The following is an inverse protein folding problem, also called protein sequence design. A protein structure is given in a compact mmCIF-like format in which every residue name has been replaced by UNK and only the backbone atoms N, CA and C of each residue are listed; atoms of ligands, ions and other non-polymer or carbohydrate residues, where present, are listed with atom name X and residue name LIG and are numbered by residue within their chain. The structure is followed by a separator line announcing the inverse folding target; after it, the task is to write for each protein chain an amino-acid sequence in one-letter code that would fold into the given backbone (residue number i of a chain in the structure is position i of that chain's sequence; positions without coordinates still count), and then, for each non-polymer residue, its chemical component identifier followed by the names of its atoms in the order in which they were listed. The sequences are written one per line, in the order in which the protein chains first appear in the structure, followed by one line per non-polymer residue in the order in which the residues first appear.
data_IF_412448127424
#
_entry.id   IF_412448127424
#
_cell.length_a   1.000
_cell.length_b   1.000
_cell.length_c   1.000
_cell.angle_alpha   90.00
_cell.angle_beta   90.00
_cell.angle_gamma   90.00
#
_symmetry.space_group_name_H-M   'P 1'
#
loop_
_entity.id
_entity.type
_entity.pdbx_description
1 polymer ?
#
# COMPACT_ATOMS: atom_id res chain seq x y z
N UNK A 1 -22.82 39.35 6.92
CA UNK A 1 -22.51 38.09 7.35
C UNK A 1 -21.53 36.91 6.43
N UNK A 2 -20.37 37.07 6.89
CA UNK A 2 -20.13 35.66 5.80
C UNK A 2 -18.52 35.25 6.62
N UNK A 3 -18.58 33.91 7.32
CA UNK A 3 -17.73 32.79 7.21
C UNK A 3 -17.22 33.19 8.63
N UNK A 4 -17.28 32.43 10.16
CA UNK A 4 -16.95 32.15 10.89
C UNK A 4 -15.15 31.82 10.87
N UNK A 5 -14.38 32.75 11.13
CA UNK A 5 -12.83 32.94 10.99
C UNK A 5 -12.19 30.78 11.51
N UNK A 6 -12.35 29.96 10.92
CA UNK A 6 -11.33 29.23 11.48
C UNK A 6 -10.16 29.10 11.72
N UNK A 7 -9.99 29.76 13.10
CA UNK A 7 -8.85 30.10 13.92
C UNK A 7 -7.74 28.94 14.61
N UNK A 8 -8.37 27.51 14.39
CA UNK A 8 -8.57 26.76 15.05
C UNK A 8 -7.63 25.99 14.02
N UNK A 9 -6.07 24.68 14.46
CA UNK A 9 -5.68 24.07 13.49
C UNK A 9 -6.57 23.45 13.24
N UNK A 10 -6.76 22.44 11.86
CA UNK A 10 -7.01 21.55 11.31
C UNK A 10 -6.50 20.45 10.79
N UNK A 11 -6.85 19.19 11.40
CA UNK A 11 -6.37 18.09 11.38
C UNK A 11 -6.83 17.59 10.22
N UNK A 12 -6.32 17.14 9.02
CA UNK A 12 -6.22 16.91 7.45
C UNK A 12 -5.52 15.87 7.17
N UNK A 13 -6.07 14.68 6.65
CA UNK A 13 -5.10 13.40 5.95
C UNK A 13 -5.07 13.93 4.31
N UNK A 14 -3.69 13.83 4.28
CA UNK A 14 -3.12 13.95 2.73
C UNK A 14 -3.99 12.95 2.04
N UNK A 15 -4.90 13.52 1.04
CA UNK A 15 -5.56 12.25 0.05
C UNK A 15 -5.30 12.43 -1.26
N UNK A 16 -4.35 13.06 -1.94
CA UNK A 16 -3.70 13.01 -3.26
C UNK A 16 -2.96 14.26 -2.80
N UNK A 17 -1.62 13.39 -3.98
CA UNK A 17 -0.63 13.97 -4.52
C UNK A 17 -0.60 14.57 -6.07
N UNK A 18 -0.27 15.18 -6.37
CA UNK A 18 -0.66 15.14 -7.94
C UNK A 18 1.27 15.24 -8.02
N UNK A 19 0.66 15.56 -10.08
CA UNK A 19 2.41 15.60 -10.48
C UNK A 19 3.25 16.92 -10.49
N UNK A 20 4.35 16.83 -10.58
CA UNK A 20 4.67 18.22 -10.64
C UNK A 20 4.75 19.48 -12.10
N UNK A 21 3.99 20.00 -11.83
CA UNK A 21 3.69 21.19 -12.83
C UNK A 21 5.10 22.31 -12.91
N UNK A 22 5.35 23.32 -13.86
CA UNK A 22 6.07 23.65 -14.10
C UNK A 22 5.59 25.33 -13.47
N UNK A 23 6.38 26.19 -12.67
CA UNK A 23 6.03 27.02 -12.01
C UNK A 23 6.03 28.26 -13.09
N UNK A 24 4.62 29.51 -12.71
CA UNK A 24 4.78 30.39 -13.51
C UNK A 24 6.00 31.58 -13.51
N UNK A 25 6.70 31.52 -12.29
CA UNK A 25 7.27 32.32 -11.59
C UNK A 25 8.92 31.99 -11.82
N UNK A 26 9.26 30.78 -12.40
CA UNK A 26 10.69 30.57 -12.32
C UNK A 26 10.78 28.91 -12.73
N UNK A 27 12.29 28.53 -12.83
CA UNK A 27 12.12 27.40 -13.56
C UNK A 27 12.03 26.11 -12.32
N UNK A 28 11.15 26.39 -10.80
CA UNK A 28 10.79 25.73 -10.12
C UNK A 28 9.36 25.03 -10.80
N UNK A 29 9.46 23.77 -10.05
CA UNK A 29 7.92 22.90 -10.24
C UNK A 29 7.32 23.01 -8.93
N UNK A 30 6.11 22.94 -8.68
CA UNK A 30 5.05 22.80 -7.56
C UNK A 30 4.17 21.53 -8.02
N UNK A 31 3.86 21.33 -6.73
CA UNK A 31 3.23 19.68 -6.70
C UNK A 31 1.37 20.31 -5.79
N UNK A 32 0.64 19.87 -6.44
CA UNK A 32 -0.60 20.09 -6.15
C UNK A 32 -1.07 19.17 -5.23
N UNK A 33 -1.01 19.27 -3.43
CA UNK A 33 -1.72 18.46 -2.75
C UNK A 33 -3.47 18.50 -2.20
N UNK A 34 -3.61 17.77 -2.05
CA UNK A 34 -5.01 17.81 -1.36
C UNK A 34 -5.42 17.02 0.02
N UNK A 35 -5.89 18.41 0.80
CA UNK A 35 -5.80 17.87 2.32
C UNK A 35 -6.84 17.47 2.77
N UNK A 36 -7.63 16.56 3.05
CA UNK A 36 -8.79 16.47 3.75
C UNK A 36 -9.53 16.27 5.30
N UNK A 37 -10.08 17.27 5.67
CA UNK A 37 -10.29 17.80 6.90
C UNK A 37 -11.01 16.51 7.80
N UNK A 38 -10.45 15.91 8.89
CA UNK A 38 -10.89 14.87 9.58
C UNK A 38 -11.82 14.81 9.99
N UNK A 39 -12.31 16.18 10.64
CA UNK A 39 -13.79 16.19 11.76
C UNK A 39 -14.78 16.47 10.54
N UNK A 40 -14.97 16.52 9.34
CA UNK A 40 -16.02 15.97 8.49
C UNK A 40 -15.90 14.71 7.72
N UNK A 41 -16.70 13.85 8.43
CA UNK A 41 -17.07 12.52 8.43
C UNK A 41 -17.30 12.10 6.72
N UNK A 42 -17.80 12.88 5.98
CA UNK A 42 -18.35 13.06 4.47
C UNK A 42 -17.14 13.47 3.83
N UNK A 43 -16.33 12.17 3.16
CA UNK A 43 -14.90 12.20 2.58
C UNK A 43 -15.53 13.11 1.00
N UNK A 44 -16.51 13.27 0.70
CA UNK A 44 -16.75 13.89 -0.67
C UNK A 44 -17.61 15.64 -0.45
N UNK A 45 -17.65 15.73 0.83
CA UNK A 45 -17.98 16.89 0.90
C UNK A 45 -17.08 18.33 0.29
N UNK A 46 -17.48 19.05 -0.37
CA UNK A 46 -16.41 19.83 -0.85
C UNK A 46 -16.01 20.59 -0.14
N UNK A 47 -16.57 21.01 1.55
CA UNK A 47 -15.86 22.13 2.38
C UNK A 47 -14.91 21.59 3.07
N UNK A 48 -14.41 19.87 3.31
CA UNK A 48 -13.36 19.56 3.68
C UNK A 48 -12.32 19.09 2.63
N UNK A 49 -12.26 19.75 1.21
CA UNK A 49 -11.31 19.77 0.37
C UNK A 49 -10.02 21.03 0.46
N UNK A 50 -9.11 20.76 1.20
CA UNK A 50 -7.92 22.07 1.06
C UNK A 50 -6.80 21.34 0.21
N UNK A 51 -6.74 22.48 -0.60
CA UNK A 51 -6.06 22.19 -1.83
C UNK A 51 -4.38 23.08 -1.43
N UNK A 52 -3.49 23.10 -1.58
CA UNK A 52 -2.34 23.44 -1.66
C UNK A 52 -1.63 23.42 -2.67
N UNK A 53 -0.47 24.27 -3.23
CA UNK A 53 0.45 24.08 -4.10
C UNK A 53 1.93 24.19 -3.20
N UNK A 54 2.56 22.97 -3.05
CA UNK A 54 3.79 22.82 -2.58
C UNK A 54 5.09 23.14 -3.35
N UNK A 55 6.50 23.13 -3.12
CA UNK A 55 7.44 23.15 -3.80
C UNK A 55 7.72 21.74 -4.04
N UNK A 56 8.43 21.48 -5.19
CA UNK A 56 8.67 20.04 -5.59
C UNK A 56 9.47 19.50 -4.56
N UNK A 57 10.46 20.16 -3.73
CA UNK A 57 11.27 19.45 -3.04
C UNK A 57 10.47 19.38 -1.70
N UNK A 58 9.74 20.16 -1.14
CA UNK A 58 8.79 20.22 0.32
C UNK A 58 7.53 19.00 -0.06
N UNK A 59 7.20 18.40 -1.22
CA UNK A 59 6.33 17.60 -1.52
C UNK A 59 6.65 16.23 -0.94
N UNK A 60 8.12 15.61 -1.02
CA UNK A 60 8.53 15.04 -0.98
C UNK A 60 8.56 14.66 0.50
N UNK A 61 8.42 15.18 1.17
CA UNK A 61 7.88 15.54 2.58
C UNK A 61 6.72 14.47 3.32
N UNK A 62 5.84 14.46 2.29
CA UNK A 62 4.53 14.28 2.24
C UNK A 62 4.26 12.82 1.28
N UNK A 63 3.22 12.07 2.22
CA UNK A 63 2.67 10.89 1.28
C UNK A 63 1.20 10.60 1.80
N UNK A 64 0.64 10.11 0.78
CA UNK A 64 -0.69 9.93 1.02
C UNK A 64 -1.26 9.20 1.68
N UNK A 65 -1.97 9.76 2.81
CA UNK A 65 -2.29 9.35 4.10
C UNK A 65 -1.58 9.50 5.25
N UNK A 66 -0.80 10.43 5.28
CA UNK A 66 -0.44 11.49 6.27
C UNK A 66 -1.44 12.29 7.32
N UNK A 67 -1.27 12.17 8.25
CA UNK A 67 -2.05 13.24 8.99
C UNK A 67 -0.94 14.47 9.32
N UNK A 68 -1.74 15.40 8.97
CA UNK A 68 -1.29 16.73 9.37
C UNK A 68 -2.13 17.61 9.76
N UNK A 69 -1.56 18.25 10.60
CA UNK A 69 -2.26 19.70 10.81
C UNK A 69 -1.74 20.85 10.22
N UNK A 70 -2.67 21.27 9.86
CA UNK A 70 -2.81 22.41 9.18
C UNK A 70 -3.16 23.46 10.17
N UNK A 71 -1.79 24.80 10.16
CA UNK A 71 -2.06 26.06 11.04
C UNK A 71 -2.29 27.07 10.81
N UNK A 72 -3.41 27.70 10.76
CA UNK A 72 -3.72 29.28 10.06
C UNK A 72 -2.17 30.10 10.70
N UNK A 73 -2.40 30.67 8.93
CA UNK A 73 -1.17 31.99 9.12
C UNK A 73 -1.16 32.78 8.67
N UNK A 74 -1.33 33.99 8.67
CA UNK A 74 -1.20 35.31 8.25
C UNK A 74 -0.23 35.95 7.29
N UNK A 75 -0.34 36.49 6.09
CA UNK A 75 0.57 37.45 5.79
C UNK A 75 0.71 38.61 5.88
N UNK A 76 1.65 39.28 5.25
CA UNK A 76 1.45 40.78 5.49
C UNK A 76 0.48 41.72 5.60
N UNK A 77 -0.42 40.89 4.29
CA UNK A 77 -1.47 41.56 3.85
C UNK A 77 -2.92 41.07 4.24
N UNK A 78 -2.69 40.56 5.39
CA UNK A 78 -4.05 39.42 5.97
C UNK A 78 -4.30 38.54 5.24
N UNK A 79 -4.02 37.87 4.25
CA UNK A 79 -4.34 36.65 3.23
C UNK A 79 -4.32 35.55 4.61
N UNK A 80 -5.34 34.61 4.23
CA UNK A 80 -4.97 33.63 5.20
C UNK A 80 -4.13 32.50 4.60
N UNK A 81 -3.15 32.15 5.11
CA UNK A 81 -2.09 30.59 4.89
C UNK A 81 -2.38 29.38 5.94
N UNK A 82 -2.02 28.54 5.86
CA UNK A 82 -1.43 27.51 6.29
C UNK A 82 0.08 26.77 6.27
N UNK A 83 0.26 26.62 7.66
CA UNK A 83 1.48 25.94 7.96
C UNK A 83 1.51 24.27 8.28
N UNK A 84 2.03 23.53 7.48
CA UNK A 84 1.98 21.98 7.27
C UNK A 84 2.60 21.06 8.27
N UNK A 85 2.00 21.03 9.34
CA UNK A 85 3.19 20.08 10.14
C UNK A 85 2.40 18.78 9.89
N UNK A 86 3.34 17.41 9.54
CA UNK A 86 2.91 16.14 9.90
C UNK A 86 2.93 15.73 11.39
N UNK A 87 1.73 15.33 11.81
CA UNK A 87 1.68 14.70 13.46
C UNK A 87 1.91 13.29 13.21
N UNK A 88 1.45 12.50 11.73
CA UNK A 88 1.78 11.14 11.93
C UNK A 88 1.86 10.56 9.95
N UNK A 89 3.26 10.27 10.38
CA UNK A 89 3.47 9.65 8.90
C UNK A 89 2.91 8.54 8.76
N UNK A 90 2.71 8.28 7.48
CA UNK A 90 2.24 6.57 7.49
C UNK A 90 2.97 5.14 7.33
N UNK A 91 4.54 5.83 7.37
CA UNK A 91 5.44 5.44 8.09
C UNK A 91 6.56 5.48 8.88
N UNK A 92 6.00 6.75 10.21
CA UNK A 92 6.89 6.69 11.61
C UNK A 92 6.36 5.10 12.21
N UNK A 93 7.05 4.73 12.99
CA UNK A 93 7.24 4.17 13.61
C UNK A 93 6.39 4.76 15.23
N UNK A 94 5.51 4.51 15.50
CA UNK A 94 4.54 5.21 16.58
C UNK A 94 5.57 4.90 18.39
N UNK A 95 5.87 6.50 18.21
CA UNK A 95 6.68 6.25 19.61
C UNK A 95 5.55 5.41 20.57
N UNK A 96 6.10 4.33 21.24
CA UNK A 96 5.41 3.86 22.42
C UNK A 96 4.96 5.08 23.51
N UNK A 97 3.40 5.05 23.58
CA UNK A 97 2.18 6.04 24.12
C UNK A 97 2.11 5.28 25.33
N UNK A 98 2.17 5.37 26.91
CA UNK A 98 1.50 4.72 27.68
C UNK A 98 -0.31 4.61 27.41
N UNK A 99 -0.82 3.44 28.66
CA UNK A 99 -1.86 3.01 28.23
C UNK A 99 -2.73 3.94 28.52
N UNK A 100 -3.28 4.25 27.66
CA UNK A 100 -5.04 5.45 28.22
C UNK A 100 -5.63 4.09 28.06
N UNK A 101 -6.12 4.11 29.26
CA UNK A 101 -7.65 2.91 29.35
C UNK A 101 -8.57 3.55 28.69
N UNK A 102 -9.28 3.49 27.35
CA UNK A 102 -10.44 3.56 26.90
C UNK A 102 -11.14 1.97 26.90
N UNK A 103 -12.29 2.39 28.11
CA UNK A 103 -13.36 1.02 28.01
C UNK A 103 -13.67 0.45 26.92
N UNK A 104 -12.98 0.03 25.97
CA UNK A 104 -13.79 -1.15 24.74
C UNK A 104 -15.07 -1.81 25.41
N UNK A 105 -16.10 -1.78 25.15
CA UNK A 105 -17.45 -2.38 25.45
C UNK A 105 -17.02 -4.16 24.90
N UNK A 106 -16.54 -4.66 25.33
CA UNK A 106 -16.55 -6.52 24.65
C UNK A 106 -18.07 -6.96 24.85
N UNK A 107 -18.28 -6.75 23.36
CA UNK A 107 -19.08 -8.00 22.85
C UNK A 107 -18.69 -8.98 22.35
N UNK A 108 -17.97 -9.81 23.38
CA UNK A 108 -17.24 -11.09 23.44
C UNK A 108 -18.76 -12.31 22.47
N UNK A 109 -19.00 -12.32 21.26
CA UNK A 109 -19.14 -13.80 20.82
C UNK A 109 -18.06 -14.52 20.31
N UNK A 110 -17.87 -15.54 20.91
CA UNK A 110 -16.79 -17.32 20.48
C UNK A 110 -17.79 -17.42 19.45
N UNK A 111 -17.31 -17.47 18.13
CA UNK A 111 -17.77 -18.37 16.77
C UNK A 111 -16.46 -17.82 15.99
N UNK A 112 -16.56 -19.45 15.59
CA UNK A 112 -15.60 -19.76 14.42
C UNK A 112 -15.07 -18.46 13.60
N UNK A 113 -13.96 -18.34 13.81
CA UNK A 113 -13.21 -16.86 13.44
C UNK A 113 -13.03 -16.68 12.07
N UNK A 114 -13.92 -16.78 11.14
CA UNK A 114 -14.10 -16.88 9.68
C UNK A 114 -14.36 -15.13 9.65
N UNK A 115 -13.62 -14.66 9.39
CA UNK A 115 -13.28 -13.18 9.22
C UNK A 115 -13.78 -12.84 7.47
N UNK A 116 -15.05 -12.82 7.54
CA UNK A 116 -15.13 -12.21 5.79
C UNK A 116 -14.70 -11.35 5.15
N UNK A 117 -13.77 -11.58 3.78
CA UNK A 117 -12.64 -11.27 3.09
C UNK A 117 -13.34 -9.58 2.77
N UNK A 118 -12.34 -9.19 3.01
CA UNK A 118 -12.71 -7.03 2.38
C UNK A 118 -13.61 -6.75 1.57
N UNK A 119 -14.36 -6.18 1.90
CA UNK A 119 -15.11 -5.64 0.41
C UNK A 119 -14.51 -4.24 -0.52
N UNK A 120 -13.51 -3.56 0.30
CA UNK A 120 -13.12 -2.65 -0.20
C UNK A 120 -11.15 -2.77 -0.11
N UNK A 121 -10.41 -1.97 -0.55
CA UNK A 121 -9.50 -1.75 -0.39
C UNK A 121 -8.69 -0.70 0.90
N UNK A 122 -7.83 -1.71 1.34
CA UNK A 122 -7.62 -0.55 3.11
C UNK A 122 -8.22 -1.25 4.04
N UNK A 123 -9.29 -2.27 3.64
CA UNK A 123 -10.57 -2.63 5.03
C UNK A 123 -9.77 -3.26 6.01
N UNK A 124 -8.89 -4.25 5.54
CA UNK A 124 -8.22 -5.06 6.45
C UNK A 124 -6.63 -4.52 6.61
N UNK A 125 -6.49 -4.66 8.10
CA UNK A 125 -4.71 -4.82 8.41
C UNK A 125 -4.11 -5.56 8.10
N UNK A 126 -2.33 -5.25 7.54
CA UNK A 126 -1.98 -6.25 7.52
C UNK A 126 -1.26 -7.47 7.98
N UNK A 127 -1.56 -7.41 9.08
CA UNK A 127 -2.26 -8.70 10.42
C UNK A 127 -2.96 -9.31 10.18
N UNK A 128 -4.32 -9.06 9.59
CA UNK A 128 -5.91 -9.53 9.05
C UNK A 128 -5.02 -10.48 7.58
N UNK A 129 -4.67 -9.76 7.06
CA UNK A 129 -4.43 -9.98 5.30
C UNK A 129 -3.40 -11.27 6.28
N UNK A 130 -1.93 -11.39 6.27
CA UNK A 130 -1.17 -12.10 6.25
C UNK A 130 -1.64 -13.58 7.46
N UNK A 131 -2.75 -13.03 8.20
CA UNK A 131 -3.57 -14.92 9.01
C UNK A 131 -4.21 -14.97 7.77
N UNK A 132 -4.99 -14.54 6.88
CA UNK A 132 -5.50 -15.05 6.01
C UNK A 132 -5.31 -15.67 4.71
N UNK A 133 -3.83 -15.24 4.37
CA UNK A 133 -3.07 -15.74 3.21
C UNK A 133 -2.35 -17.24 3.98
N UNK A 134 -1.58 -16.65 5.06
CA UNK A 134 -0.58 -17.83 5.52
C UNK A 134 -1.59 -19.02 5.97
N UNK A 135 -2.96 -19.14 5.76
CA UNK A 135 -3.61 -20.43 6.27
C UNK A 135 -3.50 -21.45 4.32
N UNK A 136 -3.12 -22.94 5.11
CA UNK A 136 -2.93 -24.09 4.17
C UNK A 136 -4.44 -23.58 3.13
N UNK A 137 -3.71 -23.77 2.16
CA UNK A 137 -4.42 -23.75 0.49
C UNK A 137 -5.19 -25.56 0.54
N UNK A 138 -6.57 -25.36 -0.25
CA UNK A 138 -6.91 -26.85 -0.45
C UNK A 138 -6.16 -27.32 -1.26
N UNK A 139 -5.59 -28.78 -1.82
CA UNK A 139 -4.83 -29.03 -2.70
C UNK A 139 -5.50 -29.04 -3.92
N UNK A 140 -6.56 -28.82 -4.58
CA UNK A 140 -7.36 -28.40 -5.44
C UNK A 140 -6.69 -26.91 -6.07
N UNK A 141 -5.89 -26.24 -5.29
CA UNK A 141 -5.85 -24.88 -5.71
C UNK A 141 -4.05 -24.95 -5.96
N UNK A 142 -3.53 -26.26 -5.68
CA UNK A 142 -1.85 -26.59 -6.17
C UNK A 142 -1.52 -27.16 -7.39
N UNK A 143 -0.84 -26.84 -7.70
CA UNK A 143 0.17 -27.63 -8.99
C UNK A 143 1.28 -28.90 -8.70
N UNK A 144 1.54 -29.52 -9.37
CA UNK A 144 2.55 -29.98 -9.00
C UNK A 144 3.45 -30.16 -9.83
N UNK A 145 4.88 -29.91 -9.71
CA UNK A 145 5.88 -30.04 -10.80
C UNK A 145 6.78 -30.74 -10.53
N UNK A 146 7.78 -31.62 -11.52
CA UNK A 146 9.11 -32.26 -11.20
C UNK A 146 10.22 -31.56 -10.91
N UNK A 147 10.93 -31.61 -9.69
CA UNK A 147 11.93 -30.49 -9.91
C UNK A 147 13.02 -31.58 -9.19
N UNK A 148 13.95 -31.74 -10.17
CA UNK A 148 15.73 -32.74 -9.50
C UNK A 148 14.83 -34.07 -9.43
N UNK A 149 13.64 -34.81 -9.58
CA UNK A 149 13.17 -36.35 -9.65
C UNK A 149 11.97 -35.77 -8.64
N UNK A 150 11.99 -34.86 -7.52
CA UNK A 150 10.78 -34.81 -6.74
C UNK A 150 9.49 -34.41 -7.05
N UNK A 151 8.76 -34.50 -6.60
CA UNK A 151 7.33 -34.16 -7.02
C UNK A 151 7.17 -32.48 -5.69
N UNK A 152 6.81 -31.31 -5.97
CA UNK A 152 6.67 -30.30 -5.60
C UNK A 152 5.55 -29.62 -5.72
N UNK A 153 4.82 -29.22 -4.68
CA UNK A 153 3.72 -28.32 -4.87
C UNK A 153 4.18 -26.56 -4.94
N UNK A 154 3.08 -26.16 -5.95
CA UNK A 154 3.20 -24.72 -5.99
C UNK A 154 1.80 -24.32 -6.36
N UNK A 155 1.94 -23.08 -6.13
CA UNK A 155 0.84 -22.18 -6.39
C UNK A 155 0.66 -21.49 -7.66
N UNK A 156 -0.29 -22.00 -8.85
CA UNK A 156 0.00 -21.40 -10.12
C UNK A 156 -0.36 -19.93 -10.11
N UNK A 157 0.55 -19.29 -10.92
CA UNK A 157 0.73 -17.66 -10.52
C UNK A 157 -0.90 -16.82 -10.93
N UNK A 158 -2.14 -17.67 -11.76
CA UNK A 158 -3.30 -17.10 -12.02
C UNK A 158 -4.25 -17.65 -10.78
N UNK A 159 -3.57 -18.36 -9.88
CA UNK A 159 -4.11 -18.70 -8.36
C UNK A 159 -4.01 -17.75 -7.87
N UNK A 160 -2.85 -17.48 -7.36
CA UNK A 160 -2.34 -16.50 -6.34
C UNK A 160 -3.14 -15.12 -6.67
N UNK A 161 -2.87 -14.74 -8.19
CA UNK A 161 -4.76 -13.33 -8.41
C UNK A 161 -5.68 -13.54 -7.68
N UNK A 162 -6.15 -14.41 -8.27
CA UNK A 162 -7.72 -14.34 -7.80
C UNK A 162 -7.42 -14.82 -5.88
N UNK A 163 -6.86 -15.51 -5.20
CA UNK A 163 -6.65 -14.56 -3.79
C UNK A 163 -6.51 -13.58 -3.47
N UNK A 164 -5.47 -12.93 -4.25
CA UNK A 164 -5.36 -11.87 -3.58
C UNK A 164 -6.74 -10.92 -4.42
N UNK A 165 -7.17 -10.68 -5.44
CA UNK A 165 -8.40 -10.46 -5.74
C UNK A 165 -9.38 -10.65 -4.25
N UNK A 166 -9.30 -12.00 -3.55
CA UNK A 166 -10.09 -12.01 -2.77
C UNK A 166 -9.80 -11.44 -1.50
N UNK A 167 -8.98 -11.27 -0.79
CA UNK A 167 -8.44 -10.63 0.18
C UNK A 167 -7.62 -9.70 0.43
N UNK A 168 -7.08 -9.09 -0.57
CA UNK A 168 -6.07 -7.82 -0.83
C UNK A 168 -6.98 -6.89 -1.91
N UNK A 169 -7.81 -6.70 -1.86
CA UNK A 169 -8.51 -5.82 -2.74
C UNK A 169 -7.65 -4.47 -2.82
N UNK A 170 -7.73 -4.42 -4.63
CA UNK A 170 -6.60 -2.66 -4.88
C UNK A 170 -5.27 -3.18 -4.76
N UNK A 171 -5.00 -4.55 -4.70
CA UNK A 171 -3.31 -5.11 -4.96
C UNK A 171 -2.73 -4.49 -6.15
N UNK A 172 -1.76 -4.02 -6.43
CA UNK A 172 -0.62 -3.92 -7.59
C UNK A 172 0.38 -4.58 -7.66
N UNK A 173 0.79 -5.07 -8.80
CA UNK A 173 2.15 -5.89 -9.15
C UNK A 173 2.78 -4.68 -10.28
N UNK A 174 3.80 -4.83 -9.94
CA UNK A 174 5.10 -3.96 -11.03
C UNK A 174 6.29 -4.35 -10.90
N UNK A 175 6.65 -4.61 -12.44
CA UNK A 175 8.38 -4.62 -12.54
C UNK A 175 9.13 -3.82 -12.36
N UNK A 176 9.92 -3.68 -11.48
CA UNK A 176 10.73 -2.96 -11.41
C UNK A 176 12.43 -3.09 -11.64
N UNK A 177 12.82 -3.69 -11.67
CA UNK A 177 14.09 -4.06 -12.16
C UNK A 177 13.82 -4.95 -13.39
N UNK A 178 14.80 -4.96 -14.63
CA UNK A 178 14.80 -6.52 -15.32
C UNK A 178 16.50 -6.11 -15.56
N UNK A 179 17.14 -7.74 -15.57
CA UNK A 179 18.98 -7.47 -16.41
C UNK A 179 18.78 -9.08 -16.97
N UNK A 180 19.56 -8.98 -17.98
CA UNK A 180 19.88 -10.20 -18.92
C UNK A 180 21.37 -10.46 -18.14
N UNK A 181 21.48 -11.49 -18.87
CA UNK A 181 23.18 -11.95 -18.90
C UNK A 181 22.52 -12.59 -20.48
N UNK A 182 24.42 -13.42 -20.71
CA UNK A 182 24.29 -14.07 -21.67
C UNK A 182 23.67 -15.33 -21.57
N UNK A 183 23.16 -15.97 -20.34
CA UNK A 183 22.33 -17.39 -20.20
C UNK A 183 20.79 -17.24 -19.16
N UNK A 184 20.44 -16.14 -18.66
CA UNK A 184 19.58 -16.25 -17.84
C UNK A 184 19.21 -14.85 -18.01
N UNK A 185 17.80 -14.53 -17.69
CA UNK A 185 17.18 -13.25 -17.29
C UNK A 185 17.10 -12.89 -15.68
N UNK A 186 17.16 -12.14 -14.99
CA UNK A 186 16.74 -11.73 -13.64
C UNK A 186 15.38 -10.84 -13.76
N UNK A 187 14.87 -11.01 -12.96
CA UNK A 187 13.88 -9.42 -12.66
C UNK A 187 13.39 -9.79 -11.38
N UNK A 188 13.03 -8.27 -10.70
CA UNK A 188 12.84 -7.83 -9.32
C UNK A 188 11.33 -7.30 -9.61
N UNK A 189 10.03 -7.49 -9.13
CA UNK A 189 8.84 -7.15 -8.66
C UNK A 189 8.60 -6.74 -7.55
N UNK A 190 7.44 -5.69 -7.61
CA UNK A 190 6.89 -4.71 -6.64
C UNK A 190 5.31 -5.42 -6.45
N UNK A 191 5.10 -5.91 -5.15
CA UNK A 191 4.03 -6.26 -5.10
C UNK A 191 3.79 -4.94 -3.77
N UNK A 192 2.43 -4.13 -4.22
CA UNK A 192 1.85 -3.56 -3.27
C UNK A 192 0.32 -3.78 -2.89
N UNK A 193 0.32 -3.78 -1.63
CA UNK A 193 -0.98 -4.25 -1.13
C UNK A 193 -1.83 -3.07 -0.27
N UNK A 194 -2.99 -2.28 -0.58
CA UNK A 194 -2.98 -1.53 0.64
C UNK A 194 -3.90 -1.59 1.64
N UNK A 195 -3.49 -1.56 3.22
CA UNK A 195 -3.96 -2.01 4.15
C UNK A 195 -4.31 -0.66 5.07
N UNK A 196 -5.24 -1.02 6.18
CA UNK A 196 -5.39 -0.17 7.03
C UNK A 196 -4.63 0.43 7.78
N UNK A 197 -3.59 -0.45 7.83
CA UNK A 197 -2.07 0.07 8.15
C UNK A 197 -1.26 0.57 7.41
N UNK A 198 -1.62 1.15 6.38
CA UNK A 198 -1.08 1.92 4.57
C UNK A 198 -0.62 1.25 3.86
N UNK A 199 0.09 1.45 2.74
CA UNK A 199 0.34 0.74 1.42
C UNK A 199 1.76 -0.44 2.12
N UNK A 200 1.47 -1.83 1.82
CA UNK A 200 2.82 -2.12 2.30
C UNK A 200 3.61 -2.78 0.84
N UNK A 201 4.43 -2.88 0.29
CA UNK A 201 4.91 -3.40 -0.60
C UNK A 201 5.94 -4.16 -0.13
N UNK A 202 6.18 -5.26 -1.05
CA UNK A 202 7.20 -6.54 -1.15
C UNK A 202 7.58 -6.65 -2.39
N UNK A 203 8.77 -6.65 -2.45
CA UNK A 203 9.72 -7.08 -3.74
C UNK A 203 10.21 -8.68 -3.24
N UNK A 204 10.67 -9.18 -4.65
CA UNK A 204 11.03 -10.51 -4.68
C UNK A 204 11.78 -10.60 -6.07
N UNK A 205 12.26 -11.25 -6.38
CA UNK A 205 13.71 -11.56 -7.55
C UNK A 205 13.01 -12.97 -8.26
N UNK A 206 12.76 -13.00 -9.31
CA UNK A 206 12.50 -14.11 -10.41
C UNK A 206 14.30 -14.48 -11.38
N UNK A 207 14.06 -15.83 -11.81
CA UNK A 207 15.11 -16.10 -12.70
C UNK A 207 14.51 -16.71 -13.37
N UNK A 208 15.51 -17.07 -15.05
CA UNK A 208 15.14 -18.00 -15.46
C UNK A 208 16.10 -17.88 -16.72
N UNK A 209 16.34 -18.96 -16.93
CA UNK A 209 17.00 -19.29 -18.41
C UNK A 209 16.71 -18.93 -19.75
N UNK A 210 17.66 -18.16 -20.67
CA UNK A 210 17.35 -17.77 -21.87
C UNK A 210 17.26 -18.65 -22.56
N UNK A 211 17.94 -20.39 -22.52
CA UNK A 211 17.78 -21.47 -23.32
C UNK A 211 16.87 -22.56 -22.74
N UNK A 212 15.44 -21.86 -21.89
CA UNK A 212 15.13 -22.43 -21.04
C UNK A 212 13.61 -23.46 -22.29
N UNK A 213 13.38 -24.90 -22.05
CA UNK A 213 12.75 -25.35 -22.29
C UNK A 213 11.03 -25.68 -21.83
N UNK A 214 11.02 -25.13 -20.42
CA UNK A 214 9.65 -24.58 -19.98
C UNK A 214 8.92 -24.08 -21.25
N UNK A 215 7.25 -24.32 -20.85
CA UNK A 215 6.39 -24.14 -21.27
C UNK A 215 6.33 -22.24 -20.96
N UNK A 216 6.45 -21.49 -21.64
CA UNK A 216 5.95 -20.03 -21.85
C UNK A 216 7.54 -19.36 -21.92
N UNK A 217 7.82 -18.37 -22.43
CA UNK A 217 8.99 -17.16 -22.36
C UNK A 217 10.29 -17.31 -21.11
N UNK A 218 10.95 -16.83 -20.98
CA UNK A 218 11.88 -16.67 -19.59
C UNK A 218 11.39 -15.45 -19.33
N UNK A 219 11.21 -14.15 -19.91
CA UNK A 219 10.24 -13.33 -18.72
C UNK A 219 8.70 -13.94 -18.31
N UNK A 220 7.82 -14.17 -18.85
CA UNK A 220 7.33 -14.79 -18.10
C UNK A 220 7.52 -15.73 -16.83
N UNK A 221 8.33 -16.78 -17.25
CA UNK A 221 8.44 -17.81 -15.97
C UNK A 221 9.30 -16.96 -14.76
N UNK A 222 9.93 -15.68 -15.32
CA UNK A 222 10.75 -15.30 -14.21
C UNK A 222 9.87 -14.44 -13.62
N UNK A 223 9.09 -13.52 -14.55
CA UNK A 223 7.59 -12.84 -13.35
C UNK A 223 6.63 -13.90 -12.29
N UNK A 224 5.99 -14.39 -13.31
CA UNK A 224 5.97 -15.63 -12.58
C UNK A 224 6.27 -16.00 -10.83
N UNK A 225 7.38 -16.74 -11.12
CA UNK A 225 8.14 -16.30 -10.09
C UNK A 225 9.07 -15.61 -9.07
N UNK A 226 8.91 -14.48 -9.39
CA UNK A 226 8.97 -13.24 -8.58
C UNK A 226 7.85 -12.89 -8.09
N UNK A 227 6.52 -12.62 -8.77
CA UNK A 227 5.32 -12.49 -7.94
C UNK A 227 4.37 -13.42 -7.21
N UNK A 228 5.20 -15.07 -7.19
CA UNK A 228 4.94 -16.00 -6.11
C UNK A 228 5.90 -15.35 -4.91
N UNK A 229 6.52 -14.85 -4.80
CA UNK A 229 7.92 -15.06 -4.12
C UNK A 229 7.30 -13.73 -3.15
N UNK A 230 6.62 -12.52 -3.94
CA UNK A 230 6.60 -11.37 -3.01
C UNK A 230 5.24 -12.07 -2.52
N UNK A 231 4.24 -12.90 -3.24
CA UNK A 231 2.93 -13.50 -2.39
C UNK A 231 3.35 -14.05 -1.04
N UNK A 232 4.56 -15.04 -1.13
CA UNK A 232 4.62 -15.91 -0.17
C UNK A 232 4.89 -15.03 1.32
N UNK A 233 6.32 -13.37 1.03
CA UNK A 233 6.15 -12.85 1.66
C UNK A 233 5.27 -12.09 2.70
N UNK A 234 3.83 -12.04 1.86
CA UNK A 234 2.74 -11.88 2.55
C UNK A 234 2.13 -12.92 3.27
N UNK A 235 2.56 -14.02 3.13
CA UNK A 235 2.55 -15.12 3.55
C UNK A 235 1.95 -16.29 2.80
N UNK A 236 1.11 -15.75 1.51
CA UNK A 236 0.30 -16.79 0.78
C UNK A 236 1.36 -18.00 0.12
N UNK A 237 0.94 -19.12 0.56
CA UNK A 237 1.63 -19.95 -0.10
C UNK A 237 3.33 -20.48 0.39
N UNK A 238 3.45 -19.66 1.88
CA UNK A 238 4.63 -19.31 2.59
C UNK A 238 4.78 -21.30 2.76
N UNK A 239 4.22 -21.80 3.64
CA UNK A 239 4.01 -22.68 3.86
C UNK A 239 4.60 -24.12 3.20
N UNK A 240 4.56 -23.72 1.60
CA UNK A 240 5.11 -24.60 0.44
C UNK A 240 6.69 -24.63 0.47
N UNK A 241 7.39 -24.19 1.12
CA UNK A 241 8.65 -23.47 1.26
C UNK A 241 9.31 -24.13 2.40
N UNK A 242 8.59 -24.32 3.68
CA UNK A 242 9.01 -24.93 4.93
C UNK A 242 8.76 -26.60 4.37
N UNK A 243 10.19 -27.79 4.49
CA UNK A 243 10.27 -28.95 4.31
C UNK A 243 10.99 -29.27 5.22
#
# INVERSE_FOLDING_TARGET
MNATVATAPIQARVAYIGEPKPSKYGDSHYVGILFRDLSIADDDNPNGKIWKNISSEDSSLYMVGDICELRPRYDDKNKLHHDIFVIQQVNSPTPAAAPVTVKSAVVSTATDDKLEPPSRPGEWSLKQIQTALSRPLPKSLLATKKLKGNDILYIPWYVANRILDKYCPGWAWEITKLETTAKALFMVGSLSIPCSDGLIVRCASGTESLDCSSYGDPSSNAESMAFRRACAKFGLGLYLYDK
#
